data_IF_870870298014
#
_entry.id   IF_870870298014
#
_cell.length_a   1.000
_cell.length_b   1.000
_cell.length_c   1.000
_cell.angle_alpha   90.00
_cell.angle_beta   90.00
_cell.angle_gamma   90.00
#
_symmetry.space_group_name_H-M   'P 1'
#
loop_
_entity.id
_entity.type
_entity.pdbx_description
1 polymer ?
#
# COMPACT_ATOMS: atom_id res chain seq x y z
N UNK A 1 -84.54 6.33 -41.77
CA UNK A 1 -83.85 5.72 -41.04
C UNK A 1 -82.42 6.00 -41.00
N UNK A 2 -81.95 7.12 -39.62
CA UNK A 2 -80.93 7.71 -39.48
C UNK A 2 -80.10 6.65 -38.27
N UNK A 3 -79.39 6.35 -38.35
CA UNK A 3 -78.31 6.09 -36.82
C UNK A 3 -77.70 6.64 -36.30
N UNK A 4 -77.60 7.72 -35.75
CA UNK A 4 -76.55 8.09 -34.94
C UNK A 4 -75.53 7.35 -34.33
N UNK A 5 -74.24 7.43 -34.76
CA UNK A 5 -73.10 6.36 -33.57
C UNK A 5 -73.24 7.59 -32.71
N UNK A 6 -73.14 8.08 -31.18
CA UNK A 6 -72.59 8.39 -30.19
C UNK A 6 -70.86 8.33 -29.83
N UNK A 7 -70.19 8.49 -29.63
CA UNK A 7 -69.26 7.78 -29.70
C UNK A 7 -68.56 8.69 -27.94
N UNK A 8 -68.38 7.93 -27.16
CA UNK A 8 -68.03 8.38 -26.08
C UNK A 8 -66.07 8.25 -25.96
N UNK A 9 -65.68 8.93 -25.54
CA UNK A 9 -64.44 9.61 -25.41
C UNK A 9 -63.78 8.94 -23.98
N UNK A 10 -63.42 7.55 -23.71
CA UNK A 10 -62.97 7.41 -22.28
C UNK A 10 -61.02 7.77 -22.14
N UNK A 11 -61.21 9.22 -21.67
CA UNK A 11 -59.86 9.71 -21.18
C UNK A 11 -59.31 8.87 -20.30
N UNK A 12 -58.34 8.14 -20.63
CA UNK A 12 -57.45 7.38 -19.68
C UNK A 12 -56.70 8.43 -19.25
N UNK A 13 -56.72 9.02 -17.85
CA UNK A 13 -55.41 9.73 -17.40
C UNK A 13 -54.14 8.57 -17.05
N UNK A 14 -53.05 8.55 -17.82
CA UNK A 14 -51.69 8.08 -17.74
C UNK A 14 -51.42 8.84 -16.10
N UNK A 15 -51.63 8.47 -14.94
CA UNK A 15 -50.65 8.87 -13.60
C UNK A 15 -49.42 8.33 -13.56
N UNK A 16 -48.61 8.92 -14.65
CA UNK A 16 -47.26 8.74 -14.53
C UNK A 16 -46.32 9.14 -13.02
N UNK A 17 -46.25 8.04 -12.12
CA UNK A 17 -45.74 7.74 -10.77
C UNK A 17 -44.20 7.99 -10.98
N UNK A 18 -43.62 9.39 -11.21
CA UNK A 18 -42.46 9.29 -11.12
C UNK A 18 -41.91 8.96 -9.75
N UNK A 19 -40.96 7.57 -10.21
CA UNK A 19 -40.26 6.87 -9.06
C UNK A 19 -39.16 8.22 -8.95
N UNK A 20 -39.22 8.76 -7.67
CA UNK A 20 -38.34 9.85 -7.74
C UNK A 20 -36.79 8.24 -7.28
N UNK A 21 -35.85 8.61 -8.05
CA UNK A 21 -34.72 7.22 -7.61
C UNK A 21 -34.13 8.08 -6.39
N UNK A 22 -34.14 6.99 -5.44
CA UNK A 22 -34.16 7.72 -4.15
C UNK A 22 -32.12 7.54 -4.08
N UNK A 23 -31.42 8.62 -4.23
CA UNK A 23 -29.95 8.54 -3.81
C UNK A 23 -29.91 7.62 -3.20
N UNK A 24 -28.51 6.76 -3.35
CA UNK A 24 -27.77 6.04 -2.47
C UNK A 24 -27.39 7.32 -1.29
N UNK A 25 -27.54 6.54 -0.14
CA UNK A 25 -27.55 7.69 1.25
C UNK A 25 -25.67 7.45 0.70
N UNK A 26 -25.21 8.96 0.56
CA UNK A 26 -23.51 8.89 0.68
C UNK A 26 -22.81 8.79 1.69
N UNK A 27 -21.72 8.49 2.14
CA UNK A 27 -20.69 8.55 2.94
C UNK A 27 -20.24 9.86 3.32
N UNK A 28 -20.67 10.49 4.58
CA UNK A 28 -20.40 11.89 5.15
C UNK A 28 -19.42 11.53 6.20
N UNK A 29 -17.92 11.95 6.29
CA UNK A 29 -17.02 11.85 7.20
C UNK A 29 -17.04 12.87 8.08
N UNK A 30 -16.96 12.49 9.39
CA UNK A 30 -16.04 13.49 10.15
C UNK A 30 -14.71 13.56 10.41
N UNK A 31 -13.61 14.29 10.40
CA UNK A 31 -12.11 13.93 10.65
C UNK A 31 -11.94 14.11 12.36
N UNK A 32 -11.70 12.66 13.31
CA UNK A 32 -11.33 12.67 14.51
C UNK A 32 -10.33 13.25 14.82
N UNK A 33 -8.90 13.15 14.09
CA UNK A 33 -7.53 13.22 14.08
C UNK A 33 -7.12 13.01 12.67
N UNK A 34 -6.14 13.92 12.69
CA UNK A 34 -5.26 13.80 11.16
C UNK A 34 -3.74 14.18 11.42
N UNK A 35 -2.91 13.55 11.30
CA UNK A 35 -1.64 13.72 11.45
C UNK A 35 -1.01 14.44 9.71
N UNK A 36 -0.09 15.33 9.80
CA UNK A 36 0.54 15.75 8.67
C UNK A 36 1.20 14.58 7.85
N UNK A 37 0.97 14.79 6.27
CA UNK A 37 1.25 13.55 5.54
C UNK A 37 2.09 14.82 4.70
N UNK A 38 2.58 14.10 3.38
CA UNK A 38 3.54 15.13 2.17
C UNK A 38 2.37 15.22 1.31
N UNK A 39 2.70 15.23 -0.25
CA UNK A 39 1.84 15.47 -1.05
C UNK A 39 1.36 14.00 -1.42
N UNK A 40 -0.25 13.78 -2.61
CA UNK A 40 -0.18 12.39 -2.61
C UNK A 40 0.52 12.23 -4.00
N UNK A 41 1.55 10.92 -4.24
CA UNK A 41 1.70 10.72 -5.48
C UNK A 41 1.42 9.91 -6.18
N UNK A 42 1.83 9.27 -7.09
CA UNK A 42 1.30 8.10 -7.94
C UNK A 42 2.04 7.00 -8.85
N UNK A 43 2.05 6.31 -8.54
CA UNK A 43 3.10 4.97 -9.03
C UNK A 43 2.89 4.66 -9.97
N UNK A 44 1.64 4.53 -10.65
CA UNK A 44 1.14 4.50 -11.99
C UNK A 44 1.37 3.06 -12.37
N UNK A 45 2.05 2.78 -13.58
CA UNK A 45 2.06 1.23 -13.86
C UNK A 45 3.33 0.82 -13.18
N UNK A 46 3.40 0.69 -11.98
CA UNK A 46 4.74 -0.09 -11.78
C UNK A 46 4.11 -0.78 -10.01
N UNK A 47 4.83 -2.26 -9.77
CA UNK A 47 4.17 -2.87 -8.78
C UNK A 47 5.21 -2.00 -7.29
N UNK A 48 5.32 -1.16 -6.90
CA UNK A 48 6.07 -0.57 -6.23
C UNK A 48 5.34 0.48 -4.80
N UNK A 49 4.12 -0.29 -4.90
CA UNK A 49 3.15 0.10 -3.78
C UNK A 49 3.80 0.59 -2.19
N UNK A 50 5.00 -0.69 -1.69
CA UNK A 50 5.44 -1.08 -0.65
C UNK A 50 6.72 0.13 -0.67
N UNK A 51 7.03 0.88 -1.40
CA UNK A 51 8.01 1.42 -1.76
C UNK A 51 7.11 2.93 -1.36
N UNK A 52 6.27 3.26 -1.95
CA UNK A 52 5.78 4.93 -2.09
C UNK A 52 4.95 4.92 -1.08
N UNK A 53 4.33 4.04 -0.18
CA UNK A 53 3.71 4.00 0.96
C UNK A 53 4.87 3.53 2.50
N UNK A 54 5.52 3.27 1.91
CA UNK A 54 6.47 3.34 3.32
C UNK A 54 7.18 4.69 3.55
N UNK A 55 7.85 5.22 2.02
CA UNK A 55 8.19 6.53 1.96
C UNK A 55 7.51 7.31 2.25
N UNK A 56 6.56 8.03 2.21
CA UNK A 56 5.04 8.46 2.59
C UNK A 56 4.96 8.14 4.01
N UNK A 57 5.39 7.22 4.76
CA UNK A 57 5.51 6.90 5.85
C UNK A 57 6.77 7.66 6.77
N UNK A 58 7.82 7.73 6.03
CA UNK A 58 9.24 8.10 6.30
C UNK A 58 9.36 9.52 6.40
N UNK A 59 8.57 9.87 5.45
CA UNK A 59 8.56 11.70 4.92
C UNK A 59 7.59 11.76 6.31
N UNK A 60 6.44 11.51 6.52
CA UNK A 60 5.81 12.13 7.89
C UNK A 60 6.62 11.93 8.85
N UNK A 61 7.05 10.90 9.35
CA UNK A 61 8.16 10.89 10.78
C UNK A 61 9.15 11.85 10.55
N UNK A 62 9.69 12.38 9.65
CA UNK A 62 10.89 13.20 9.47
C UNK A 62 9.50 14.64 9.58
N UNK A 63 8.95 14.93 8.71
CA UNK A 63 7.48 16.07 9.24
C UNK A 63 7.66 16.50 10.32
N UNK A 64 7.05 15.10 11.05
CA UNK A 64 6.64 14.91 12.85
C UNK A 64 7.83 15.20 13.32
N UNK A 65 8.92 15.15 13.16
CA UNK A 65 10.21 15.09 14.21
C UNK A 65 10.84 16.87 13.56
N UNK A 66 11.33 16.84 12.42
CA UNK A 66 12.01 17.55 11.72
C UNK A 66 11.10 19.27 11.79
N UNK A 67 9.81 18.69 11.35
CA UNK A 67 9.30 19.86 10.42
C UNK A 67 9.75 20.15 9.09
N UNK A 68 10.48 19.83 8.72
CA UNK A 68 10.67 19.74 7.47
C UNK A 68 10.12 18.83 6.43
N UNK A 69 9.52 18.99 5.57
CA UNK A 69 8.82 18.76 4.36
C UNK A 69 9.87 18.12 2.61
N UNK A 70 9.83 16.62 3.21
CA UNK A 70 10.72 15.96 2.21
C UNK A 70 9.70 15.12 1.01
N UNK A 71 10.20 14.67 -0.23
CA UNK A 71 10.13 13.98 -1.28
C UNK A 71 11.43 13.13 -1.54
N UNK A 72 11.00 12.03 -0.67
CA UNK A 72 12.61 10.60 -1.25
C UNK A 72 12.07 9.93 -2.73
N UNK A 73 13.08 9.56 -3.30
CA UNK A 73 13.37 9.04 -4.12
C UNK A 73 13.02 8.01 -4.14
N UNK A 74 11.89 7.40 -4.72
CA UNK A 74 11.05 5.82 -4.35
C UNK A 74 12.27 4.77 -6.02
N UNK A 75 12.75 5.71 -6.53
CA UNK A 75 13.33 4.63 -7.51
C UNK A 75 14.57 4.81 -6.95
N UNK A 76 15.14 5.43 -6.20
CA UNK A 76 16.70 4.85 -5.99
C UNK A 76 16.01 3.71 -4.81
N UNK A 77 15.18 3.28 -3.90
CA UNK A 77 15.17 2.03 -3.05
C UNK A 77 14.58 1.13 -3.67
N UNK A 78 13.68 1.22 -4.95
CA UNK A 78 13.45 0.35 -5.83
C UNK A 78 14.76 -0.33 -6.69
N UNK A 79 15.62 0.25 -6.99
CA UNK A 79 16.92 -0.33 -8.00
C UNK A 79 17.70 -0.66 -6.71
N UNK A 80 17.92 -0.52 -5.58
CA UNK A 80 18.94 -0.85 -4.68
C UNK A 80 18.32 -2.18 -4.07
N UNK A 81 17.09 -2.19 -4.22
CA UNK A 81 16.09 -3.69 -3.22
C UNK A 81 16.06 -4.30 -4.61
N UNK A 82 16.27 -4.22 -5.62
CA UNK A 82 16.17 -5.27 -7.03
C UNK A 82 17.74 -5.38 -6.98
N UNK A 83 18.87 -4.79 -6.79
CA UNK A 83 20.16 -5.75 -6.58
C UNK A 83 19.90 -6.60 -5.82
N UNK A 84 19.68 -6.09 -4.75
CA UNK A 84 19.67 -7.13 -3.73
C UNK A 84 18.99 -8.64 -3.95
N UNK A 85 17.58 -8.55 -4.20
CA UNK A 85 16.95 -9.31 -4.49
C UNK A 85 17.60 -10.24 -5.90
N UNK A 86 18.23 -9.73 -6.78
CA UNK A 86 18.85 -10.64 -7.58
C UNK A 86 19.88 -11.11 -7.06
N UNK A 87 21.06 -10.61 -6.59
CA UNK A 87 22.20 -11.57 -5.67
C UNK A 87 21.23 -12.65 -4.87
N UNK A 88 20.45 -12.55 -4.19
CA UNK A 88 19.86 -13.75 -3.36
C UNK A 88 18.77 -14.59 -4.32
N UNK A 89 18.25 -14.22 -5.46
CA UNK A 89 17.74 -14.96 -6.11
C UNK A 89 18.63 -15.89 -6.92
N UNK A 90 19.59 -15.24 -7.45
CA UNK A 90 20.82 -16.16 -7.64
C UNK A 90 21.67 -17.49 -7.08
N UNK A 91 21.53 -16.76 -5.77
CA UNK A 91 22.34 -17.77 -4.98
C UNK A 91 21.34 -18.49 -4.16
N UNK A 92 19.89 -18.73 -4.33
CA UNK A 92 19.30 -19.60 -3.77
C UNK A 92 18.71 -20.55 -5.13
N UNK A 93 19.50 -20.41 -6.29
CA UNK A 93 18.95 -20.95 -7.51
C UNK A 93 17.64 -20.62 -8.26
N UNK A 94 17.02 -19.45 -8.21
CA UNK A 94 15.47 -19.50 -8.63
C UNK A 94 14.59 -19.53 -7.46
N UNK A 95 15.27 -20.24 -6.26
CA UNK A 95 14.21 -20.66 -5.23
C UNK A 95 13.36 -19.11 -4.18
N UNK A 96 13.26 -17.88 -5.20
CA UNK A 96 12.65 -17.32 -4.39
C UNK A 96 11.58 -16.16 -5.42
N UNK A 97 11.01 -15.77 -5.08
CA UNK A 97 9.98 -14.64 -6.06
C UNK A 97 10.63 -13.75 -5.91
N UNK A 98 11.29 -13.05 -7.34
CA UNK A 98 11.34 -12.31 -8.22
C UNK A 98 10.38 -11.97 -9.10
N UNK A 99 9.53 -10.41 -8.44
CA UNK A 99 8.67 -9.67 -8.72
C UNK A 99 8.61 -8.30 -8.38
N UNK A 100 8.11 -7.32 -9.17
CA UNK A 100 7.88 -6.17 -8.49
C UNK A 100 7.79 -5.68 -7.16
N UNK A 101 6.58 -6.74 -6.96
CA UNK A 101 6.37 -6.64 -5.51
C UNK A 101 7.32 -6.65 -4.40
N UNK A 102 7.15 -5.97 -2.90
CA UNK A 102 7.99 -6.08 -1.61
C UNK A 102 7.53 -5.95 -0.46
N UNK A 103 8.38 -5.88 0.79
CA UNK A 103 8.09 -5.41 2.05
C UNK A 103 8.39 -3.84 2.35
N UNK A 104 7.95 -3.79 3.23
CA UNK A 104 8.30 -2.41 4.01
C UNK A 104 9.79 -2.69 4.30
N UNK A 105 9.97 -4.09 5.13
CA UNK A 105 11.09 -3.81 5.54
C UNK A 105 12.34 -3.81 4.57
N UNK A 106 11.96 -4.01 3.48
CA UNK A 106 13.08 -3.52 2.55
C UNK A 106 13.18 -2.29 2.15
N UNK A 107 12.14 -1.32 2.45
CA UNK A 107 12.82 0.35 2.16
C UNK A 107 13.85 0.22 3.37
N UNK A 108 13.28 -0.24 4.75
CA UNK A 108 14.05 -0.30 5.98
C UNK A 108 15.46 -0.79 6.01
N UNK A 109 15.74 -1.52 5.21
CA UNK A 109 17.10 -2.23 5.03
C UNK A 109 17.87 -1.27 4.08
N UNK A 110 17.41 -0.66 2.90
CA UNK A 110 17.97 0.12 1.86
C UNK A 110 18.10 1.17 2.41
N UNK A 111 17.67 2.35 3.12
CA UNK A 111 18.11 3.11 3.94
C UNK A 111 18.72 3.02 4.42
N UNK A 112 18.77 2.28 5.63
CA UNK A 112 19.97 1.54 6.18
C UNK A 112 21.35 1.31 5.49
N UNK A 113 21.35 0.68 4.53
CA UNK A 113 22.54 0.14 3.94
C UNK A 113 23.03 0.89 2.96
N UNK A 114 22.10 1.90 2.50
CA UNK A 114 22.62 2.54 0.91
C UNK A 114 22.49 4.04 1.21
N UNK A 115 21.91 4.73 2.67
CA UNK A 115 20.99 5.73 2.75
C UNK A 115 19.40 6.06 1.58
N UNK A 116 19.38 7.26 1.38
CA UNK A 116 18.47 7.98 0.94
C UNK A 116 19.00 9.10 -0.20
N UNK A 117 18.23 9.59 -1.37
CA UNK A 117 18.34 10.31 -2.29
C UNK A 117 16.81 11.37 -2.05
N UNK A 118 16.78 12.53 -1.86
CA UNK A 118 15.52 13.57 -2.76
C UNK A 118 15.29 13.27 -3.91
N UNK A 119 13.85 13.17 -4.58
CA UNK A 119 13.49 12.85 -5.56
C UNK A 119 13.92 13.76 -6.60
N UNK A 120 14.03 15.24 -6.43
CA UNK A 120 14.96 15.80 -7.04
C UNK A 120 16.55 15.73 -7.41
N UNK A 121 16.69 14.84 -6.87
CA UNK A 121 18.31 13.95 -7.32
C UNK A 121 18.19 12.96 -7.97
N UNK A 122 17.31 12.07 -7.71
CA UNK A 122 17.23 11.08 -8.94
C UNK A 122 15.92 10.95 -8.95
N UNK A 123 15.13 11.02 -10.06
CA UNK A 123 13.92 10.81 -10.47
C UNK A 123 13.26 8.92 -10.72
N UNK A 124 14.53 8.63 -11.22
CA UNK A 124 14.70 7.26 -12.02
C UNK A 124 14.01 7.04 -13.11
N UNK A 125 13.42 7.95 -14.06
CA UNK A 125 12.45 7.95 -14.60
C UNK A 125 13.48 8.77 -16.16
N UNK A 126 14.44 7.23 -16.83
CA UNK A 126 15.25 7.89 -17.55
C UNK A 126 15.12 6.99 -19.12
N UNK A 127 13.59 6.37 -18.77
CA UNK A 127 12.88 5.90 -20.43
C UNK A 127 11.80 6.61 -21.15
N UNK A 128 12.19 7.98 -20.89
CA UNK A 128 11.16 9.10 -21.42
C UNK A 128 9.93 9.09 -21.19
N UNK A 129 9.48 8.58 -19.96
CA UNK A 129 8.18 8.78 -19.45
C UNK A 129 7.87 9.60 -18.17
N UNK A 130 7.09 10.44 -17.76
CA UNK A 130 6.79 11.08 -16.51
C UNK A 130 6.15 10.50 -15.45
N UNK A 131 5.98 9.17 -15.45
CA UNK A 131 5.59 8.82 -14.81
C UNK A 131 6.06 7.17 -14.63
N UNK A 132 5.99 6.14 -13.10
CA UNK A 132 6.62 5.00 -13.21
C UNK A 132 5.81 4.24 -14.93
N UNK A 133 6.31 3.41 -15.46
CA UNK A 133 6.44 2.30 -16.03
C UNK A 133 6.97 1.15 -16.29
N UNK A 134 7.01 0.70 -14.96
CA UNK A 134 8.22 -0.60 -15.02
C UNK A 134 7.77 -2.06 -15.46
N UNK A 135 6.68 -1.98 -16.19
CA UNK A 135 6.24 -3.55 -16.29
C UNK A 135 7.50 -4.29 -17.34
N UNK A 136 8.01 -3.48 -18.42
CA UNK A 136 9.12 -4.15 -19.38
C UNK A 136 10.80 -3.76 -18.17
N UNK A 137 11.07 -3.37 -17.47
CA UNK A 137 12.05 -3.77 -17.00
C UNK A 137 11.90 -4.71 -15.80
N UNK A 138 10.47 -4.67 -14.99
CA UNK A 138 10.41 -5.81 -14.08
C UNK A 138 10.62 -7.47 -15.62
N UNK A 139 10.35 -7.50 -16.59
CA UNK A 139 10.66 -8.85 -17.65
C UNK A 139 11.99 -8.65 -18.00
N UNK A 140 12.75 -7.73 -18.12
CA UNK A 140 14.39 -8.02 -18.43
C UNK A 140 14.81 -8.15 -17.36
N UNK A 141 14.32 -7.81 -16.55
CA UNK A 141 15.18 -8.36 -14.87
C UNK A 141 14.85 -9.64 -14.88
N UNK A 142 13.63 -9.69 -14.66
CA UNK A 142 13.66 -11.06 -14.38
C UNK A 142 14.19 -12.31 -15.46
N UNK A 143 14.03 -12.09 -16.87
CA UNK A 143 15.00 -12.83 -17.76
C UNK A 143 16.36 -12.41 -17.68
N UNK A 144 16.81 -11.39 -17.44
CA UNK A 144 18.20 -11.79 -17.01
C UNK A 144 19.00 -12.54 -15.83
N UNK A 145 17.93 -12.40 -14.99
CA UNK A 145 18.56 -13.16 -13.62
C UNK A 145 18.38 -14.61 -13.99
N UNK A 146 17.10 -15.05 -14.58
CA UNK A 146 16.89 -16.77 -14.80
C UNK A 146 18.01 -17.20 -16.07
N UNK A 147 18.79 -16.18 -17.07
CA UNK A 147 19.58 -16.61 -17.78
C UNK A 147 20.95 -16.52 -17.01
N UNK A 148 21.63 -15.69 -16.06
CA UNK A 148 22.87 -15.80 -15.09
C UNK A 148 22.72 -17.25 -14.63
N UNK A 149 21.32 -17.50 -13.86
CA UNK A 149 21.11 -18.57 -13.28
C UNK A 149 21.26 -19.89 -13.71
N UNK A 150 21.02 -19.75 -15.23
CA UNK A 150 21.04 -21.06 -15.88
C UNK A 150 22.39 -21.30 -16.82
N UNK A 151 23.57 -20.49 -16.31
CA UNK A 151 24.89 -20.40 -16.76
C UNK A 151 25.40 -22.01 -16.54
N UNK A 152 25.48 -22.62 -18.02
CA UNK A 152 25.97 -23.98 -18.19
C UNK A 152 27.38 -24.06 -18.23
N UNK A 153 28.54 -23.35 -17.74
CA UNK A 153 29.96 -23.40 -17.37
C UNK A 153 30.27 -24.48 -15.95
N UNK A 154 28.97 -24.03 -14.95
CA UNK A 154 29.09 -24.20 -13.59
C UNK A 154 29.37 -23.66 -12.75
N UNK A 155 30.37 -21.83 -13.22
CA UNK A 155 30.67 -20.94 -12.56
C UNK A 155 30.59 -19.31 -12.66
N UNK A 156 29.63 -18.85 -12.01
CA UNK A 156 29.67 -17.82 -12.67
C UNK A 156 30.63 -16.74 -12.65
N UNK A 157 30.91 -15.84 -13.49
CA UNK A 157 31.74 -14.52 -13.05
C UNK A 157 31.10 -13.30 -12.32
N UNK A 158 31.68 -12.47 -11.88
CA UNK A 158 30.91 -11.17 -11.46
C UNK A 158 30.39 -10.21 -12.09
N UNK A 159 30.35 -10.52 -13.54
CA UNK A 159 29.86 -9.61 -14.43
C UNK A 159 28.59 -9.72 -14.67
N UNK A 160 28.01 -10.59 -14.23
CA UNK A 160 26.50 -11.00 -14.33
C UNK A 160 25.47 -9.45 -13.55
N UNK A 161 26.41 -9.24 -12.35
CA UNK A 161 26.27 -8.43 -11.25
C UNK A 161 26.19 -6.80 -12.27
N UNK A 162 27.31 -6.34 -12.79
CA UNK A 162 26.95 -5.10 -13.23
C UNK A 162 26.42 -5.73 -14.80
N UNK A 163 26.35 -6.35 -15.23
CA UNK A 163 25.10 -6.10 -16.35
C UNK A 163 23.76 -6.35 -15.66
N UNK A 164 23.36 -6.49 -14.36
CA UNK A 164 22.16 -6.52 -14.25
C UNK A 164 21.69 -4.78 -13.81
N UNK A 165 23.36 -4.37 -12.99
CA UNK A 165 23.02 -2.64 -12.84
C UNK A 165 22.78 -1.97 -13.68
N UNK A 166 23.81 -2.32 -15.02
CA UNK A 166 23.68 -1.48 -15.84
C UNK A 166 22.25 -2.02 -16.80
N UNK A 167 21.65 -2.45 -16.55
CA UNK A 167 20.17 -2.63 -17.10
C UNK A 167 19.28 -1.58 -16.23
N UNK A 168 19.16 -1.70 -14.54
CA UNK A 168 18.80 -0.48 -14.24
C UNK A 168 18.85 0.49 -14.68
N UNK A 169 20.39 1.32 -14.78
CA UNK A 169 20.91 2.61 -14.98
C UNK A 169 20.27 2.79 -15.87
N UNK A 170 20.30 1.83 -17.40
CA UNK A 170 19.55 2.64 -18.26
C UNK A 170 18.42 2.70 -18.14
N UNK A 171 17.28 1.90 -17.44
CA UNK A 171 16.57 2.26 -17.25
C UNK A 171 15.69 3.44 -16.13
N UNK A 172 16.22 3.15 -14.95
CA UNK A 172 16.38 4.06 -14.31
C UNK A 172 17.13 5.50 -13.69
N UNK A 173 18.31 5.32 -14.47
CA UNK A 173 19.41 6.38 -14.79
C UNK A 173 20.51 5.99 -13.51
N UNK A 174 22.03 6.81 -13.44
CA UNK A 174 22.72 6.04 -13.14
C UNK A 174 22.40 7.49 -11.37
N UNK A 175 22.49 6.63 -10.06
CA UNK A 175 22.38 7.46 -9.00
C UNK A 175 23.50 8.51 -8.86
N UNK A 176 23.35 9.88 -8.73
CA UNK A 176 24.37 10.32 -8.31
C UNK A 176 25.40 10.25 -7.04
N UNK A 177 27.07 9.55 -6.99
CA UNK A 177 27.57 9.61 -6.12
C UNK A 177 27.34 11.08 -4.52
N UNK A 178 26.90 12.49 -5.05
CA UNK A 178 26.56 13.34 -4.76
C UNK A 178 25.79 14.14 -4.77
N UNK A 179 24.93 15.01 -4.18
CA UNK A 179 23.62 15.99 -4.58
C UNK A 179 23.70 16.92 -3.99
N UNK A 180 22.97 18.22 -4.17
CA UNK A 180 22.64 19.45 -3.25
C UNK A 180 21.28 19.55 -3.13
N UNK A 181 21.05 19.36 -1.67
CA UNK A 181 20.15 20.33 -0.91
C UNK A 181 20.15 21.87 -0.14
N UNK A 182 19.53 22.65 -0.48
CA UNK A 182 19.52 23.71 0.29
C UNK A 182 20.85 24.51 0.18
N UNK A 183 21.79 23.95 -0.66
CA UNK A 183 23.08 24.57 -0.87
C UNK A 183 24.33 23.90 -0.26
N UNK A 184 23.98 22.92 0.49
CA UNK A 184 24.57 21.67 1.19
C UNK A 184 24.64 20.40 0.20
N UNK A 185 25.81 19.63 -0.22
CA UNK A 185 26.43 18.70 -0.96
C UNK A 185 26.68 17.48 0.52
N UNK A 186 25.26 16.32 -0.54
CA UNK A 186 25.16 14.93 0.53
C UNK A 186 26.12 13.91 -0.53
N UNK A 187 26.36 13.00 0.67
CA UNK A 187 25.78 11.68 -0.01
C UNK A 187 24.41 10.52 0.69
N UNK A 188 24.34 9.84 -0.14
CA UNK A 188 23.00 9.19 0.40
C UNK A 188 22.71 8.51 2.22
N UNK A 189 23.91 8.20 2.40
CA UNK A 189 23.72 8.39 3.62
C UNK A 189 24.21 9.09 4.47
N UNK A 190 25.36 10.30 4.21
CA UNK A 190 25.39 11.62 4.97
C UNK A 190 23.62 12.38 4.95
N UNK A 191 23.13 11.99 4.25
CA UNK A 191 21.71 12.74 3.74
C UNK A 191 20.42 11.96 4.60
N UNK A 192 20.29 10.75 4.54
CA UNK A 192 20.04 10.13 5.83
C UNK A 192 19.89 10.22 7.06
N UNK A 193 21.46 10.65 7.15
CA UNK A 193 22.09 11.13 8.66
C UNK A 193 21.46 12.36 8.80
N UNK A 194 21.80 13.36 8.27
CA UNK A 194 20.87 14.65 8.17
C UNK A 194 19.33 14.24 8.91
N UNK A 195 18.66 13.58 7.27
CA UNK A 195 17.28 13.82 8.29
C UNK A 195 17.30 12.67 9.10
N UNK A 196 18.17 12.33 10.07
CA UNK A 196 17.66 11.94 11.34
C UNK A 196 17.26 10.22 11.65
N UNK A 197 17.05 9.66 10.57
CA UNK A 197 16.59 8.38 10.15
C UNK A 197 16.61 7.06 10.82
N UNK A 198 16.26 6.88 12.02
CA UNK A 198 17.26 5.33 12.67
C UNK A 198 16.12 4.24 12.06
N UNK A 199 16.85 3.16 11.42
CA UNK A 199 15.41 2.14 11.20
C UNK A 199 15.44 1.29 12.27
N UNK A 200 15.82 1.31 13.44
CA UNK A 200 15.61 0.38 14.63
C UNK A 200 14.23 0.97 15.28
N UNK A 201 13.94 2.49 14.75
CA UNK A 201 12.64 2.83 15.42
C UNK A 201 11.86 2.47 15.59
N UNK A 202 11.69 1.77 14.04
CA UNK A 202 10.68 1.33 13.21
C UNK A 202 10.31 -0.05 13.84
N UNK A 203 9.28 -0.82 14.17
CA UNK A 203 8.06 -2.01 14.26
C UNK A 203 7.22 -2.53 13.19
N UNK A 204 7.68 -3.61 13.26
CA UNK A 204 6.81 -4.20 11.90
C UNK A 204 6.09 -5.61 12.89
N UNK A 205 4.32 -4.91 12.63
CA UNK A 205 3.59 -5.93 13.45
C UNK A 205 2.42 -6.58 12.50
N UNK A 206 1.78 -7.99 13.19
CA UNK A 206 1.15 -8.75 12.54
C UNK A 206 0.25 -9.67 13.72
N UNK A 207 -0.78 -10.01 12.95
CA UNK A 207 -1.71 -10.44 13.64
C UNK A 207 -2.41 -12.16 13.38
N UNK A 208 -1.97 -13.10 13.71
CA UNK A 208 -2.03 -14.20 13.11
C UNK A 208 -1.66 -15.18 14.08
N UNK A 209 -2.78 -16.38 13.76
CA UNK A 209 -3.17 -17.22 15.20
C UNK A 209 -1.83 -18.52 14.98
N UNK A 210 -1.53 -19.01 13.84
CA UNK A 210 -0.41 -20.27 13.52
C UNK A 210 0.95 -20.04 14.13
N UNK A 211 1.14 -19.27 14.70
CA UNK A 211 2.14 -18.35 15.36
C UNK A 211 2.34 -17.68 16.97
N UNK A 212 2.70 -18.11 17.98
CA UNK A 212 2.36 -17.92 19.07
C UNK A 212 2.21 -16.00 18.95
N UNK A 213 1.78 -15.70 19.76
CA UNK A 213 1.31 -14.11 19.72
C UNK A 213 2.84 -13.50 21.37
N UNK A 214 3.10 -12.48 20.79
CA UNK A 214 4.13 -11.44 21.17
C UNK A 214 5.33 -12.21 21.02
N UNK A 215 5.73 -13.01 19.89
CA UNK A 215 7.15 -13.46 19.52
C UNK A 215 7.15 -12.71 18.05
N UNK A 216 8.40 -12.85 17.38
CA UNK A 216 8.46 -12.32 16.35
C UNK A 216 8.69 -13.55 15.14
N UNK A 217 7.72 -13.54 14.07
CA UNK A 217 7.70 -14.48 13.15
C UNK A 217 7.91 -14.02 11.34
N UNK A 218 8.27 -14.70 10.36
CA UNK A 218 8.73 -14.59 9.07
C UNK A 218 7.59 -14.75 8.84
N UNK A 219 6.36 -13.34 8.26
CA UNK A 219 5.02 -13.64 7.56
C UNK A 219 5.59 -14.58 6.90
N UNK A 220 4.50 -15.66 5.68
CA UNK A 220 4.91 -16.30 4.30
C UNK A 220 4.23 -16.16 3.32
N UNK A 221 4.66 -14.58 3.14
CA UNK A 221 4.61 -14.02 1.67
C UNK A 221 5.01 -13.96 0.85
N UNK A 222 4.98 -14.03 -0.57
CA UNK A 222 6.39 -14.04 -1.45
C UNK A 222 7.09 -12.51 -1.63
N UNK A 223 6.33 -11.52 -1.24
CA UNK A 223 7.11 -9.95 -1.08
C UNK A 223 7.73 -10.28 -0.15
N UNK A 224 7.82 -10.79 1.11
CA UNK A 224 8.39 -11.00 2.15
C UNK A 224 10.17 -11.76 1.57
N UNK A 225 10.66 -11.56 0.53
CA UNK A 225 11.55 -11.62 0.16
C UNK A 225 13.14 -12.22 1.05
N UNK A 226 12.97 -11.02 2.04
CA UNK A 226 14.04 -10.72 2.86
C UNK A 226 14.38 -11.89 3.98
N UNK A 227 12.95 -12.44 4.24
CA UNK A 227 12.12 -13.11 5.79
C UNK A 227 12.18 -11.87 6.55
N UNK A 228 12.49 -11.15 6.39
CA UNK A 228 11.87 -10.12 7.66
C UNK A 228 10.80 -10.49 8.76
N UNK A 229 10.88 -10.43 10.01
CA UNK A 229 10.54 -10.96 11.08
C UNK A 229 9.64 -9.67 11.67
N UNK A 230 7.90 -10.06 11.65
CA UNK A 230 7.05 -9.18 12.40
C UNK A 230 6.53 -9.59 13.62
N UNK A 231 6.36 -8.69 14.87
CA UNK A 231 6.00 -9.07 15.89
C UNK A 231 4.29 -9.46 15.76
N UNK A 232 4.00 -10.83 16.58
CA UNK A 232 2.80 -11.68 16.61
C UNK A 232 1.97 -10.32 17.71
N UNK A 233 0.72 -9.85 17.13
CA UNK A 233 -0.33 -9.52 18.23
C UNK A 233 -1.24 -10.21 18.12
N UNK A 234 -2.05 -10.24 19.75
CA UNK A 234 -3.87 -10.48 19.05
C UNK A 234 -4.38 -9.46 18.22
N UNK A 235 -5.37 -9.71 18.08
CA UNK A 235 -5.94 -9.10 16.80
C UNK A 235 -6.41 -7.39 17.21
N UNK A 236 -7.04 -7.42 18.56
CA UNK A 236 -7.69 -6.55 19.53
C UNK A 236 -6.26 -5.77 20.22
N UNK A 237 -5.16 -6.42 19.71
CA UNK A 237 -4.11 -5.27 20.39
C UNK A 237 -3.39 -4.55 19.55
N UNK A 238 -3.19 -5.46 18.10
CA UNK A 238 -2.86 -4.41 17.16
C UNK A 238 -3.65 -3.60 16.76
N UNK A 239 -5.23 -3.47 16.96
CA UNK A 239 -5.76 -2.22 16.68
C UNK A 239 -5.38 -1.26 17.71
N UNK A 240 -5.24 -1.52 18.84
CA UNK A 240 -4.84 -0.68 20.52
C UNK A 240 -3.87 -0.03 19.84
N UNK A 241 -2.62 -0.47 18.88
CA UNK A 241 -1.62 -0.05 18.58
C UNK A 241 -1.55 1.07 17.64
N UNK A 242 -2.96 0.62 16.29
CA UNK A 242 -3.03 1.86 15.26
C UNK A 242 -3.84 2.97 16.11
N UNK A 243 -4.66 2.66 16.91
CA UNK A 243 -5.59 3.89 17.45
C UNK A 243 -4.64 4.55 18.36
N UNK A 244 -3.82 3.89 19.04
CA UNK A 244 -2.58 4.92 19.87
C UNK A 244 -1.78 5.37 18.82
N UNK A 245 -1.21 4.77 17.82
CA UNK A 245 -0.17 5.55 16.97
C UNK A 245 -0.63 7.23 16.69
N UNK A 246 -2.12 6.94 15.93
CA UNK A 246 -2.78 8.07 15.16
C UNK A 246 -2.69 9.38 16.34
N UNK A 247 -3.70 8.69 17.43
CA UNK A 247 -3.90 9.60 18.84
C UNK A 247 -2.75 10.61 18.87
N UNK A 248 -0.98 9.78 19.08
CA UNK A 248 -0.13 10.37 19.43
C UNK A 248 0.38 10.89 18.23
N UNK A 249 0.24 10.91 17.21
CA UNK A 249 0.94 11.62 16.25
C UNK A 249 1.63 11.46 15.25
N UNK A 250 1.51 9.84 15.81
CA UNK A 250 2.62 8.70 14.53
C UNK A 250 1.39 8.63 13.66
N UNK A 251 2.58 8.58 12.17
CA UNK A 251 1.49 7.51 11.07
C UNK A 251 1.95 6.33 10.82
N UNK A 252 1.20 5.55 9.76
CA UNK A 252 1.37 4.05 9.89
C UNK A 252 1.60 3.40 8.23
N UNK A 253 2.69 2.64 7.98
CA UNK A 253 2.63 1.83 7.07
C UNK A 253 1.74 0.44 6.77
N UNK A 254 0.91 0.45 6.08
CA UNK A 254 -0.02 -0.24 6.37
C UNK A 254 -0.29 -1.07 4.52
N UNK A 255 0.24 -2.48 5.17
CA UNK A 255 0.54 -3.69 4.89
C UNK A 255 -1.57 -3.94 4.12
N UNK A 256 -1.98 -4.33 3.02
CA UNK A 256 -3.37 -4.77 2.91
C UNK A 256 -3.87 -5.88 1.84
N UNK A 257 -4.61 -6.63 1.97
CA UNK A 257 -5.61 -7.30 0.80
C UNK A 257 -6.76 -6.20 0.50
N UNK A 258 -6.55 -5.47 -0.76
CA UNK A 258 -7.48 -4.44 -1.62
C UNK A 258 -8.42 -5.09 -2.47
N UNK A 259 -8.15 -6.73 -2.73
CA UNK A 259 -8.96 -7.18 -3.75
C UNK A 259 -10.31 -7.65 -3.87
N UNK A 260 -10.76 -6.47 -2.95
CA UNK A 260 -12.16 -6.49 -2.07
C UNK A 260 -13.51 -6.32 -2.90
N UNK A 261 -14.44 -6.88 -2.93
CA UNK A 261 -15.79 -6.44 -3.47
C UNK A 261 -15.86 -4.26 -2.71
N UNK A 262 -15.65 -4.77 -1.13
CA UNK A 262 -15.83 -3.41 -0.55
C UNK A 262 -14.53 -2.19 -0.67
N UNK A 263 -13.45 -2.81 -1.16
CA UNK A 263 -12.25 -1.49 -1.66
C UNK A 263 -12.84 -0.79 -2.99
N UNK A 264 -13.13 -0.07 -3.05
CA UNK A 264 -13.74 1.13 -3.83
C UNK A 264 -13.69 1.97 -4.52
N UNK A 265 -13.17 2.37 -6.29
CA UNK A 265 -12.16 3.33 -6.61
C UNK A 265 -13.01 4.91 -5.91
N UNK A 266 -14.38 4.91 -4.88
CA UNK A 266 -14.84 6.21 -4.95
C UNK A 266 -13.78 6.64 -3.44
N UNK A 267 -12.87 5.57 -3.13
CA UNK A 267 -12.16 6.17 -1.86
C UNK A 267 -12.68 5.23 -0.36
N UNK A 268 -13.47 4.43 -0.22
CA UNK A 268 -14.00 3.35 0.72
C UNK A 268 -13.43 2.08 0.74
N UNK A 269 -13.08 1.35 1.98
CA UNK A 269 -12.46 -0.06 2.27
C UNK A 269 -13.50 -0.19 2.97
N UNK A 270 -14.59 -1.04 3.15
CA UNK A 270 -15.79 -1.87 3.93
C UNK A 270 -15.91 -3.27 4.21
N UNK A 271 -15.61 -3.97 4.82
CA UNK A 271 -15.69 -5.56 5.17
C UNK A 271 -17.10 -6.33 4.76
N UNK A 272 -17.56 -6.60 3.47
CA UNK A 272 -18.43 -6.68 3.05
C UNK A 272 -18.69 -8.51 2.93
N UNK A 273 -17.45 -8.95 3.61
CA UNK A 273 -18.30 -10.96 3.80
C UNK A 273 -17.01 -11.38 2.27
N UNK A 274 -17.67 -12.44 1.67
CA UNK A 274 -16.65 -13.11 0.71
C UNK A 274 -16.33 -11.85 -0.32
N UNK A 275 -15.21 -12.19 -0.37
CA UNK A 275 -14.02 -11.53 -1.45
C UNK A 275 -14.73 -11.90 -2.86
N UNK A 276 -14.60 -11.60 -4.57
CA UNK A 276 -14.98 -12.11 -5.23
C UNK A 276 -13.49 -11.56 -5.85
N UNK A 277 -12.31 -12.39 -6.31
CA UNK A 277 -11.35 -11.91 -6.23
C UNK A 277 -11.59 -11.79 -7.64
N UNK A 278 -10.62 -10.53 -8.18
CA UNK A 278 -10.47 -10.32 -9.66
C UNK A 278 -9.11 -10.87 -9.96
N UNK A 279 -9.14 -11.38 -11.15
CA UNK A 279 -7.67 -11.49 -11.23
C UNK A 279 -6.82 -10.92 -11.97
N UNK A 280 -5.62 -10.47 -11.96
CA UNK A 280 -4.90 -9.70 -11.93
C UNK A 280 -3.96 -8.72 -10.57
N UNK A 281 -2.60 -7.93 -10.73
CA UNK A 281 -2.23 -7.05 -10.00
C UNK A 281 -3.19 -5.87 -9.83
N UNK A 282 -2.36 -5.37 -8.52
CA UNK A 282 -3.03 -3.64 -8.36
C UNK A 282 -3.42 -2.98 -9.36
N UNK A 283 -2.20 -2.69 -10.54
CA UNK A 283 -1.69 -2.34 -11.44
C UNK A 283 -2.32 -2.29 -12.59
N UNK A 284 -2.87 -3.71 -13.22
CA UNK A 284 -3.81 -4.34 -13.77
C UNK A 284 -5.33 -3.72 -13.45
N UNK A 285 -5.68 -3.84 -12.16
CA UNK A 285 -6.78 -3.81 -11.88
C UNK A 285 -7.51 -2.24 -11.81
N UNK A 286 -6.45 -1.08 -11.55
CA UNK A 286 -6.65 -0.22 -11.33
C UNK A 286 -6.15 0.95 -12.36
N UNK A 287 -5.52 0.91 -12.91
CA UNK A 287 -4.49 1.27 -13.93
C UNK A 287 -5.29 1.07 -15.60
N UNK A 288 -6.02 2.05 -16.06
CA UNK A 288 -6.00 2.43 -17.48
C UNK A 288 -7.61 1.43 -17.58
N UNK A 289 -8.49 0.76 -16.49
CA UNK A 289 -9.99 0.52 -16.47
C UNK A 289 -10.88 1.78 -16.53
N UNK A 290 -11.15 2.48 -17.27
CA UNK A 290 -12.13 3.71 -17.28
C UNK A 290 -13.72 3.48 -17.41
N UNK A 291 -13.76 1.71 -17.18
CA UNK A 291 -15.44 1.97 -17.59
C UNK A 291 -15.46 1.00 -16.34
N UNK A 292 -15.56 0.77 -15.13
CA UNK A 292 -16.48 -0.02 -14.48
C UNK A 292 -17.56 -0.05 -14.31
N UNK A 293 -18.27 -1.19 -13.92
CA UNK A 293 -19.98 -0.98 -14.40
C UNK A 293 -20.60 -0.24 -13.05
N UNK A 294 -21.34 0.91 -13.21
CA UNK A 294 -21.70 1.78 -11.82
C UNK A 294 -22.60 0.45 -11.35
N UNK A 295 -22.22 0.21 -9.76
CA UNK A 295 -22.89 -0.57 -8.89
C UNK A 295 -24.10 0.41 -8.83
N UNK A 296 -25.19 -0.34 -8.74
CA UNK A 296 -26.76 0.19 -7.98
C UNK A 296 -26.56 0.43 -6.98
N UNK A 297 -27.12 2.32 -6.72
CA UNK A 297 -27.30 2.44 -5.46
C UNK A 297 -28.30 1.86 -4.79
N UNK A 298 -27.68 1.24 -3.58
CA UNK A 298 -28.11 0.68 -2.73
C UNK A 298 -29.05 1.79 -1.52
N UNK A 299 -29.92 1.35 -1.14
CA UNK A 299 -30.48 2.58 -0.29
C UNK A 299 -30.00 2.86 1.13
N UNK A 300 -29.11 2.10 1.52
CA UNK A 300 -28.78 2.02 3.03
C UNK A 300 -27.29 1.62 2.48
N UNK A 301 -26.37 2.14 3.56
CA UNK A 301 -24.90 1.88 3.53
C UNK A 301 -24.62 0.51 3.98
N UNK A 302 -23.66 -0.43 3.38
CA UNK A 302 -23.68 -1.82 3.43
C UNK A 302 -23.31 -2.13 4.89
N UNK A 303 -24.38 -3.45 4.81
CA UNK A 303 -23.94 -3.97 6.91
C UNK A 303 -22.58 -4.52 6.66
N UNK A 304 -21.34 -4.38 7.55
CA UNK A 304 -20.33 -5.32 7.39
C UNK A 304 -20.34 -6.46 8.17
N UNK A 305 -19.31 -7.31 8.14
CA UNK A 305 -19.41 -8.81 9.03
C UNK A 305 -18.93 -8.31 10.01
N UNK A 306 -19.20 -9.11 11.12
CA UNK A 306 -17.98 -9.04 12.30
C UNK A 306 -17.21 -9.95 12.56
N UNK A 307 -15.87 -9.24 12.60
CA UNK A 307 -14.43 -9.69 12.09
C UNK A 307 -13.78 -10.75 13.45
N UNK A 308 -13.85 -11.64 13.46
CA UNK A 308 -12.72 -11.85 14.61
C UNK A 308 -11.19 -12.59 14.36
N UNK A 309 -10.45 -13.14 15.34
CA UNK A 309 -9.64 -13.84 15.31
C UNK A 309 -9.14 -14.75 14.31
N UNK A 310 -9.91 -15.69 13.96
CA UNK A 310 -10.34 -16.95 13.27
C UNK A 310 -10.51 -16.47 11.87
N UNK A 311 -11.52 -15.82 11.59
CA UNK A 311 -11.62 -15.23 10.29
C UNK A 311 -10.50 -14.53 9.66
N UNK A 312 -9.71 -13.81 10.67
CA UNK A 312 -8.61 -13.48 10.04
C UNK A 312 -7.84 -14.43 9.70
N UNK A 313 -7.23 -15.63 10.63
CA UNK A 313 -6.42 -16.56 10.05
C UNK A 313 -6.64 -17.07 9.04
N UNK A 314 -8.13 -17.90 9.03
CA UNK A 314 -8.78 -18.16 8.05
C UNK A 314 -8.63 -17.89 6.56
N UNK A 315 -8.54 -16.09 6.62
CA UNK A 315 -8.72 -15.31 5.31
C UNK A 315 -7.75 -15.48 4.62
N UNK A 316 -6.42 -15.48 5.85
CA UNK A 316 -4.91 -15.47 5.67
C UNK A 316 -4.53 -17.10 4.59
N UNK A 317 -4.73 -18.17 5.27
CA UNK A 317 -4.84 -19.38 5.45
C UNK A 317 -5.22 -20.25 3.63
N UNK A 318 -6.14 -19.24 3.55
CA UNK A 318 -7.50 -19.91 2.24
C UNK A 318 -6.88 -18.98 1.27
N UNK A 319 -6.07 -18.14 1.74
CA UNK A 319 -5.58 -17.23 0.60
C UNK A 319 -6.93 -16.44 0.00
N UNK A 320 -7.43 -15.58 1.05
CA UNK A 320 -8.53 -14.99 0.52
C UNK A 320 -8.36 -13.16 1.05
N UNK A 321 -7.14 -13.31 2.13
CA UNK A 321 -6.73 -12.18 1.96
C UNK A 321 -5.11 -12.64 1.68
N UNK A 322 -4.49 -11.69 0.81
CA UNK A 322 -3.14 -11.66 0.65
C UNK A 322 -2.36 -10.54 0.57
N UNK A 323 -0.95 -10.49 0.17
CA UNK A 323 -0.17 -9.43 0.42
C UNK A 323 -0.23 -8.84 -1.02
N UNK A 324 -1.82 -7.79 -1.38
CA UNK A 324 -1.84 -7.12 -2.34
C UNK A 324 -1.36 -5.63 -2.59
N UNK A 325 -1.55 -4.71 -1.52
CA UNK A 325 -0.90 -3.09 -1.14
C UNK A 325 -0.79 -2.61 -0.28
N UNK A 326 0.37 -2.11 0.13
CA UNK A 326 0.93 -1.35 0.40
C UNK A 326 0.00 0.21 0.65
N UNK A 327 -0.26 0.98 1.81
CA UNK A 327 -0.79 2.64 1.55
C UNK A 327 -0.22 3.11 3.11
N UNK A 328 -0.76 4.41 3.35
CA UNK A 328 -0.20 5.38 4.11
C UNK A 328 -1.44 5.41 5.29
N UNK A 329 -1.48 4.85 6.54
CA UNK A 329 -2.77 5.84 7.39
C UNK A 329 -1.89 6.61 8.56
N UNK A 330 -2.74 7.95 8.36
CA UNK A 330 -2.68 9.06 9.08
C UNK A 330 -3.31 9.72 10.02
N UNK A 331 -4.44 9.24 9.70
CA UNK A 331 -5.76 9.55 10.71
C UNK A 331 -7.33 8.99 11.39
N UNK A 332 -8.15 9.45 11.46
CA UNK A 332 -8.78 9.03 12.17
C UNK A 332 -10.19 9.72 11.76
N UNK A 333 -11.49 9.18 11.38
CA UNK A 333 -12.95 9.76 10.97
C UNK A 333 -13.84 8.70 11.37
N UNK A 334 -14.52 9.36 11.58
CA UNK A 334 -16.34 8.76 12.05
C UNK A 334 -17.42 9.04 10.42
N UNK A 335 -17.97 7.78 10.42
CA UNK A 335 -19.19 8.51 9.26
C UNK A 335 -20.39 8.99 9.85
N UNK A 336 -21.85 9.02 9.53
CA UNK A 336 -22.63 9.91 9.81
C UNK A 336 -23.27 8.99 10.90
N UNK A 337 -23.15 7.59 10.98
CA UNK A 337 -23.58 7.02 12.36
C UNK A 337 -22.60 6.25 13.10
N UNK A 338 -21.43 7.15 12.92
CA UNK A 338 -20.18 6.96 14.29
C UNK A 338 -19.59 5.78 14.26
N UNK A 339 -19.40 5.07 13.07
CA UNK A 339 -18.47 3.89 12.65
C UNK A 339 -17.31 4.53 12.07
N UNK A 340 -16.29 3.78 12.93
CA UNK A 340 -14.55 4.73 13.01
C UNK A 340 -13.81 3.83 11.89
N UNK A 341 -13.83 4.96 11.12
CA UNK A 341 -12.88 5.06 9.57
C UNK A 341 -11.22 5.24 10.20
N UNK A 342 -10.21 4.79 9.43
CA UNK A 342 -9.16 5.46 9.35
C UNK A 342 -8.50 6.08 7.77
N UNK A 343 -8.21 6.91 7.87
CA UNK A 343 -7.51 7.94 6.60
C UNK A 343 -6.46 7.41 6.23
N UNK A 344 -6.81 6.87 5.12
CA UNK A 344 -5.51 6.19 4.15
C UNK A 344 -5.27 6.73 3.17
N UNK A 345 -3.69 7.69 3.33
CA UNK A 345 -2.96 7.68 1.88
C UNK A 345 -2.83 6.90 1.00
N UNK A 346 -3.33 6.65 -0.56
CA UNK A 346 -3.08 6.22 -1.19
C UNK A 346 -1.99 6.34 -2.42
N UNK A 347 -1.37 5.47 -3.14
CA UNK A 347 0.02 5.84 -4.12
C UNK A 347 -0.64 5.87 -5.73
N UNK A 348 -2.15 5.96 -5.82
CA UNK A 348 -2.49 6.11 -7.32
C UNK A 348 -3.34 7.48 -7.74
N UNK A 349 -2.35 8.31 -7.30
CA UNK A 349 -2.23 9.68 -7.85
C UNK A 349 -3.83 10.74 -7.13
N UNK A 350 -4.36 11.83 -6.95
CA UNK A 350 -5.40 12.50 -6.72
C UNK A 350 -6.29 11.94 -7.47
N UNK A 351 -6.94 11.01 -7.43
CA UNK A 351 -8.13 10.46 -8.18
C UNK A 351 -9.23 10.37 -7.24
N UNK A 352 -10.41 10.42 -7.41
CA UNK A 352 -11.98 9.77 -6.93
C UNK A 352 -12.23 10.72 -6.36
N UNK A 353 -13.40 10.74 -5.40
CA UNK A 353 -13.97 12.02 -4.61
C UNK A 353 -12.81 12.55 -3.61
N UNK A 354 -11.90 11.61 -2.84
CA UNK A 354 -11.21 12.18 -1.86
C UNK A 354 -9.67 12.57 -2.06
N UNK A 355 -9.46 12.74 -3.33
CA UNK A 355 -8.87 12.98 -4.04
C UNK A 355 -7.13 12.20 -3.38
N UNK A 356 -7.25 10.63 -3.40
CA UNK A 356 -6.54 10.16 -3.49
C UNK A 356 -6.55 9.67 -1.74
N UNK A 357 -7.45 10.33 -1.18
CA UNK A 357 -7.25 9.55 0.21
C UNK A 357 -8.58 8.62 -0.02
N UNK A 358 -8.22 7.35 0.86
CA UNK A 358 -9.28 6.30 0.94
C UNK A 358 -9.73 6.27 2.42
N UNK A 359 -11.06 6.38 2.77
CA UNK A 359 -11.55 5.91 4.50
C UNK A 359 -11.61 4.24 4.22
N UNK A 360 -10.96 4.08 5.47
CA UNK A 360 -11.00 2.47 5.81
C UNK A 360 -12.12 2.21 6.76
N UNK A 361 -12.89 1.36 6.76
CA UNK A 361 -13.53 1.07 8.30
C UNK A 361 -12.82 0.29 9.48
N UNK A 362 -12.90 0.19 10.31
CA UNK A 362 -11.85 0.06 11.34
C UNK A 362 -12.58 -1.88 11.31
N UNK A 363 -13.81 -2.43 10.75
CA UNK A 363 -13.50 -3.97 10.62
C UNK A 363 -12.59 -4.27 9.14
N UNK A 364 -13.66 -3.22 7.86
CA UNK A 364 -11.95 -3.44 7.15
C UNK A 364 -10.47 -4.31 7.47
N UNK A 365 -10.41 -2.83 8.23
CA UNK A 365 -8.68 -2.90 8.78
C UNK A 365 -8.47 -4.23 9.74
N UNK A 366 -9.64 -4.18 10.28
CA UNK A 366 -9.51 -5.26 10.95
C UNK A 366 -8.95 -7.03 10.66
N UNK A 367 -9.99 -6.60 9.24
CA UNK A 367 -10.26 -8.31 8.33
C UNK A 367 -9.01 -8.23 7.78
N UNK A 368 -8.71 -7.22 7.03
CA UNK A 368 -7.55 -7.30 6.27
C UNK A 368 -6.21 -7.02 5.41
N UNK A 369 -6.19 -6.26 7.42
CA UNK A 369 -4.37 -5.90 7.83
C UNK A 369 -3.41 -7.29 7.23
N UNK A 370 -2.24 -7.29 6.63
CA UNK A 370 -1.16 -8.21 6.77
C UNK A 370 -0.18 -7.99 7.88
N UNK A 371 0.05 -6.64 7.52
CA UNK A 371 1.11 -5.90 8.99
C UNK A 371 1.47 -4.40 8.55
N UNK A 372 1.75 -4.01 9.68
CA UNK A 372 1.68 -2.47 9.46
C UNK A 372 3.23 -2.24 10.49
N UNK A 373 3.76 -1.28 9.82
CA UNK A 373 4.91 -0.61 10.15
C UNK A 373 4.77 0.86 11.30
N UNK A 374 5.03 0.60 12.50
CA UNK A 374 5.09 1.93 13.06
C UNK A 374 6.15 2.44 14.24
N UNK A 375 6.47 3.38 14.87
CA UNK A 375 7.69 4.05 15.42
C UNK A 375 7.41 3.43 16.65
N UNK A 376 7.96 2.87 17.24
CA UNK A 376 8.37 2.06 18.74
C UNK A 376 7.68 2.76 19.87
N UNK A 377 7.64 3.81 19.43
CA UNK A 377 7.25 4.81 20.93
C UNK A 377 5.54 5.59 20.20
N UNK A 378 5.16 5.02 19.57
CA UNK A 378 3.94 4.61 19.42
C UNK A 378 3.12 3.70 19.79
N UNK A 379 4.14 2.47 20.30
CA UNK A 379 3.18 1.59 20.91
C UNK A 379 2.68 1.71 22.31
N UNK A 380 1.77 1.18 22.89
CA UNK A 380 1.14 1.63 24.13
C UNK A 380 2.17 0.37 24.72
N UNK A 381 1.79 1.27 26.24
CA UNK A 381 3.60 0.68 27.33
C UNK A 381 3.25 -0.96 27.55
N UNK A 382 1.85 -1.24 28.21
CA UNK A 382 1.83 -2.47 27.98
C UNK A 382 2.14 -3.17 26.88
N UNK A 383 1.76 -2.98 25.75
CA UNK A 383 2.41 -3.65 24.57
C UNK A 383 3.71 -3.83 24.41
N UNK A 384 4.36 -2.71 24.44
CA UNK A 384 6.05 -2.81 24.15
C UNK A 384 6.11 -3.54 25.50
N UNK A 385 6.11 -3.44 26.57
CA UNK A 385 6.56 -4.13 27.43
C UNK A 385 6.58 -5.44 27.17
N UNK A 386 5.40 -6.79 26.87
CA UNK A 386 5.36 -7.72 26.33
C UNK A 386 5.88 -7.79 25.12
N UNK A 387 6.26 -7.50 24.31
CA UNK A 387 7.18 -7.47 23.25
C UNK A 387 8.91 -7.15 23.64
N UNK A 388 9.11 -7.02 24.49
CA UNK A 388 10.53 -6.63 25.08
C UNK A 388 10.91 -5.17 24.71
N UNK A 389 10.26 -4.38 24.06
CA UNK A 389 10.29 -2.90 23.14
C UNK A 389 10.63 -2.09 24.02
N UNK A 390 11.85 -1.08 23.91
CA UNK A 390 12.23 -0.18 24.66
C UNK A 390 12.03 0.95 24.52
#
# INVERSE_FOLDING_TARGET
MNFKFILTAAALALVSSAAIAQEAPEYEFTTVKENPITSVKNQNRSGTCWCYSALSFIESEILRTKGVETDLSEMFVVGKSYHDRAVKYVRLDGHLNFAAGSSFGDVLHVINDYGIVPQQAYSGFNYGTAMPEQNELDAVLKGYVDGARKNPNGKLTTAWVNGFDGILDAYLGEVPETFTVDGVEYTAESYRDFLGINMDDYVNITSFTHHPFYEPFIIEVPDNWRWDTAYNLPMDEMMEVMFNAINNGYTIAWGSDVSETGFTRNGLAVALGEAKRTSGSDQERWVGKADAPKEEAKATLPEEVTVTQEMRQEGYDRKTTTDDHGMHIYGLAKDQNGTNYFMVKNSWGETGKYKGIWYASETFVKFKTLNIVVHKDALPKNIAKKLGIK
#
